data_IF_589205549392
#
_entry.id   IF_589205549392
#
_cell.length_a   1.000
_cell.length_b   1.000
_cell.length_c   1.000
_cell.angle_alpha   90.00
_cell.angle_beta   90.00
_cell.angle_gamma   90.00
#
_symmetry.space_group_name_H-M   'P 1'
#
loop_
_entity.id
_entity.type
_entity.pdbx_description
1 polymer ?
#
# COMPACT_ATOMS: atom_id res chain seq x y z
N UNK A 1 -17.94 -8.84 -5.51
CA UNK A 1 -16.40 -8.91 -5.52
C UNK A 1 -15.61 -10.16 -4.42
N UNK A 2 -15.13 -10.09 -4.95
CA UNK A 2 -13.94 -11.75 -4.00
C UNK A 2 -13.73 -11.04 -2.88
N UNK A 3 -13.04 -9.91 -2.43
CA UNK A 3 -11.70 -9.58 -1.36
C UNK A 3 -12.55 -9.23 -0.76
N UNK A 4 -14.07 -8.20 -0.47
CA UNK A 4 -14.60 -8.60 0.70
C UNK A 4 -15.35 -9.57 1.15
N UNK A 5 -15.58 -10.55 0.40
CA UNK A 5 -16.17 -11.92 1.07
C UNK A 5 -14.97 -12.87 1.23
N UNK A 6 -13.98 -12.64 0.58
CA UNK A 6 -13.00 -13.78 1.27
C UNK A 6 -12.53 -13.36 2.63
N UNK A 7 -12.34 -11.65 2.94
CA UNK A 7 -11.97 -11.32 4.15
C UNK A 7 -13.15 -11.11 5.03
N UNK A 8 -14.27 -10.97 4.56
CA UNK A 8 -15.53 -11.15 5.81
C UNK A 8 -15.66 -12.60 6.41
N UNK A 9 -15.05 -13.56 6.34
CA UNK A 9 -14.78 -14.76 7.06
C UNK A 9 -13.74 -14.88 8.22
N UNK A 10 -12.88 -13.63 8.53
CA UNK A 10 -12.26 -13.14 9.56
C UNK A 10 -13.13 -11.80 10.71
N UNK A 11 -13.59 -11.96 11.42
CA UNK A 11 -14.09 -11.69 12.44
C UNK A 11 -13.12 -10.21 12.69
N UNK A 12 -12.14 -10.32 13.34
CA UNK A 12 -10.97 -9.67 13.52
C UNK A 12 -11.10 -8.30 12.05
N UNK A 13 -11.63 -8.23 11.21
CA UNK A 13 -11.99 -7.23 10.14
C UNK A 13 -13.00 -6.74 10.37
N UNK A 14 -14.13 -7.37 10.81
CA UNK A 14 -15.15 -6.76 10.50
C UNK A 14 -15.57 -4.82 10.50
N UNK A 15 -15.23 -4.33 11.38
CA UNK A 15 -15.06 -3.20 11.40
C UNK A 15 -14.13 -1.94 10.29
N UNK A 16 -13.38 -2.84 9.73
CA UNK A 16 -12.36 -2.53 8.63
C UNK A 16 -13.02 -2.50 7.62
N UNK A 17 -13.83 -3.85 7.20
CA UNK A 17 -14.81 -4.39 5.81
C UNK A 17 -16.32 -3.43 6.10
N UNK A 18 -16.48 -2.82 7.33
CA UNK A 18 -17.89 -2.39 7.55
C UNK A 18 -17.27 -0.89 6.77
N UNK A 19 -16.01 -0.05 6.90
CA UNK A 19 -15.99 1.55 6.50
C UNK A 19 -15.51 1.15 5.11
N UNK A 20 -14.77 0.17 4.73
CA UNK A 20 -14.10 -0.29 3.21
C UNK A 20 -15.58 -0.29 2.49
N UNK A 21 -16.83 -0.97 2.91
CA UNK A 21 -17.88 -0.76 1.85
C UNK A 21 -18.69 0.88 2.04
N UNK A 22 -18.60 1.10 3.49
CA UNK A 22 -19.06 2.31 2.98
C UNK A 22 -18.58 3.73 2.32
N UNK A 23 -17.21 3.29 2.53
CA UNK A 23 -16.52 4.30 1.06
C UNK A 23 -16.76 3.69 -0.38
N UNK A 24 -16.88 2.37 -0.27
CA UNK A 24 -17.33 1.55 -1.95
C UNK A 24 -18.26 2.56 -2.25
N UNK A 25 -19.56 2.88 -1.33
CA UNK A 25 -20.67 3.25 -1.85
C UNK A 25 -20.63 5.12 -2.15
N UNK A 26 -19.84 5.27 -0.82
CA UNK A 26 -20.03 7.04 -0.63
C UNK A 26 -19.04 7.32 -2.10
N UNK A 27 -18.13 6.99 -2.64
CA UNK A 27 -16.99 7.26 -3.40
C UNK A 27 -17.17 6.39 -4.96
N UNK A 28 -18.12 6.07 -5.06
CA UNK A 28 -18.27 5.17 -6.32
C UNK A 28 -16.77 4.42 -6.73
N UNK A 29 -16.51 3.32 -5.40
CA UNK A 29 -15.37 2.56 -6.15
C UNK A 29 -15.37 0.77 -6.11
N UNK A 30 -14.56 0.37 -6.93
CA UNK A 30 -14.85 -1.39 -6.91
C UNK A 30 -13.85 -1.65 -5.78
N UNK A 31 -14.84 -2.87 -5.00
CA UNK A 31 -14.75 -2.97 -3.69
C UNK A 31 -13.33 -4.31 -3.85
N UNK A 32 -12.47 -3.91 -4.37
CA UNK A 32 -11.03 -4.39 -4.31
C UNK A 32 -9.90 -4.15 -3.48
N UNK A 33 -9.68 -5.09 -2.83
CA UNK A 33 -8.46 -4.81 -1.84
C UNK A 33 -7.02 -5.67 -2.00
N UNK A 34 -7.28 -5.98 -2.96
CA UNK A 34 -5.54 -6.93 -3.01
C UNK A 34 -5.98 -7.46 -4.76
N UNK A 35 -4.77 -7.48 -5.68
CA UNK A 35 -5.53 -8.30 -7.01
C UNK A 35 -5.24 -9.60 -6.95
N UNK A 36 -4.37 -10.09 -6.03
CA UNK A 36 -4.33 -11.98 -5.74
C UNK A 36 -5.91 -12.23 -5.46
N UNK A 37 -7.07 -11.52 -5.00
CA UNK A 37 -8.20 -11.68 -4.46
C UNK A 37 -9.52 -11.93 -5.49
N UNK A 38 -8.78 -11.41 -6.51
CA UNK A 38 -9.55 -10.89 -7.83
C UNK A 38 -8.99 -11.87 -9.05
N UNK A 39 -9.79 -12.91 -9.41
CA UNK A 39 -9.43 -13.86 -10.56
C UNK A 39 -9.38 -13.33 -12.05
N UNK A 40 -10.45 -12.27 -11.75
CA UNK A 40 -10.34 -11.52 -13.30
C UNK A 40 -9.46 -10.86 -13.74
N UNK A 41 -8.70 -10.07 -12.51
CA UNK A 41 -7.71 -9.11 -12.83
C UNK A 41 -6.52 -10.26 -12.79
N UNK A 42 -6.14 -10.97 -12.04
CA UNK A 42 -5.15 -12.28 -12.56
C UNK A 42 -5.42 -12.60 -13.76
N UNK A 43 -6.54 -12.65 -14.49
CA UNK A 43 -6.77 -13.62 -15.83
C UNK A 43 -5.95 -12.57 -16.77
N UNK A 44 -6.70 -11.09 -16.59
CA UNK A 44 -6.06 -9.88 -17.81
C UNK A 44 -4.90 -9.66 -17.75
N UNK A 45 -4.30 -9.66 -16.21
CA UNK A 45 -2.74 -9.61 -16.22
C UNK A 45 -2.18 -10.61 -16.92
N UNK A 46 -2.31 -11.94 -16.66
CA UNK A 46 -2.09 -13.06 -17.51
C UNK A 46 -1.74 -13.17 -18.93
N UNK A 47 -3.12 -12.98 -19.22
CA UNK A 47 -3.26 -12.88 -21.02
C UNK A 47 -2.65 -11.59 -21.58
N UNK A 48 -2.26 -10.33 -21.08
CA UNK A 48 -1.80 -9.32 -21.23
C UNK A 48 -0.34 -9.59 -21.32
N UNK A 49 0.03 -9.99 -20.63
CA UNK A 49 1.80 -10.33 -20.23
C UNK A 49 2.40 -11.46 -20.92
N UNK A 50 1.19 -13.03 -21.13
CA UNK A 50 1.84 -13.64 -22.07
C UNK A 50 3.02 -13.67 -23.10
N UNK A 51 1.78 -13.13 -23.98
CA UNK A 51 2.81 -12.75 -25.60
C UNK A 51 4.23 -12.18 -25.22
N UNK A 52 4.44 -11.42 -24.14
CA UNK A 52 6.12 -10.87 -24.21
C UNK A 52 6.94 -11.48 -23.07
N UNK A 53 6.38 -11.99 -21.80
CA UNK A 53 6.88 -12.38 -21.12
C UNK A 53 7.35 -14.15 -20.61
N UNK A 54 6.45 -14.77 -21.56
CA UNK A 54 6.73 -16.46 -21.68
C UNK A 54 8.16 -17.26 -22.23
N UNK A 55 8.66 -16.43 -22.50
CA UNK A 55 10.23 -16.99 -22.93
C UNK A 55 11.24 -16.85 -21.61
N UNK A 56 10.92 -15.72 -21.25
CA UNK A 56 11.66 -14.88 -20.16
C UNK A 56 11.19 -16.42 -18.61
N UNK A 57 9.99 -16.26 -18.32
CA UNK A 57 9.80 -16.87 -17.85
C UNK A 57 9.80 -18.97 -17.94
N UNK A 58 10.22 -19.21 -18.95
CA UNK A 58 10.66 -20.35 -19.37
C UNK A 58 11.55 -20.87 -19.49
N UNK A 59 12.75 -19.61 -19.04
CA UNK A 59 14.10 -19.08 -18.41
C UNK A 59 14.13 -19.44 -17.22
N UNK A 60 13.70 -18.27 -16.39
CA UNK A 60 13.93 -17.98 -15.63
C UNK A 60 12.59 -18.74 -14.84
N UNK A 61 12.01 -20.25 -14.41
CA UNK A 61 11.18 -20.30 -14.09
C UNK A 61 11.20 -20.89 -12.67
N UNK A 62 12.66 -21.32 -12.17
CA UNK A 62 12.24 -21.53 -10.94
C UNK A 62 13.28 -20.41 -10.21
N UNK A 63 13.63 -19.40 -10.52
CA UNK A 63 14.10 -18.19 -9.95
C UNK A 63 13.21 -16.57 -10.00
N UNK A 64 11.96 -16.54 -9.23
CA UNK A 64 10.97 -15.34 -9.30
C UNK A 64 11.87 -14.10 -9.40
N UNK A 65 13.53 -14.05 -9.17
CA UNK A 65 13.69 -12.72 -8.91
C UNK A 65 14.37 -12.46 -9.94
N UNK A 66 14.82 -13.27 -10.56
CA UNK A 66 15.73 -13.46 -12.02
C UNK A 66 14.76 -13.02 -13.40
N UNK A 67 13.77 -13.74 -12.86
CA UNK A 67 12.26 -13.72 -13.83
C UNK A 67 11.96 -11.92 -13.86
N UNK A 68 11.74 -11.55 -12.78
CA UNK A 68 11.06 -10.07 -12.67
C UNK A 68 12.13 -9.20 -13.37
N UNK A 69 13.55 -9.48 -12.87
CA UNK A 69 14.68 -8.80 -13.49
C UNK A 69 14.59 -8.45 -14.92
N UNK A 70 14.84 -9.75 -15.79
CA UNK A 70 14.79 -9.58 -16.93
C UNK A 70 13.86 -9.50 -17.70
N UNK A 71 12.49 -9.35 -17.28
CA UNK A 71 11.22 -9.22 -17.90
C UNK A 71 10.76 -7.44 -17.36
N UNK A 72 11.05 -6.69 -16.29
CA UNK A 72 11.40 -5.57 -16.32
C UNK A 72 12.39 -4.57 -17.59
N UNK A 73 13.72 -5.72 -18.10
CA UNK A 73 14.38 -5.18 -18.59
C UNK A 73 13.90 -4.68 -19.65
N UNK A 74 13.38 -6.11 -20.28
CA UNK A 74 12.61 -6.58 -21.82
C UNK A 74 11.99 -5.33 -21.74
N UNK A 75 10.89 -5.15 -21.26
CA UNK A 75 9.76 -4.31 -21.24
C UNK A 75 10.13 -2.87 -20.89
N UNK A 76 11.40 -2.66 -20.52
CA UNK A 76 11.85 -0.92 -21.15
C UNK A 76 11.18 0.09 -19.41
N UNK A 77 11.05 -1.06 -18.42
CA UNK A 77 10.49 -0.58 -17.36
C UNK A 77 11.42 0.17 -16.20
N UNK A 78 11.34 1.22 -15.88
CA UNK A 78 12.48 1.73 -15.18
C UNK A 78 12.49 1.32 -13.43
N UNK A 79 12.82 1.22 -13.22
CA UNK A 79 12.71 0.81 -11.61
C UNK A 79 12.87 1.93 -11.08
N UNK A 80 12.09 2.53 -10.10
CA UNK A 80 12.15 3.46 -8.98
C UNK A 80 13.05 3.74 -8.21
N UNK A 81 13.16 4.81 -8.41
CA UNK A 81 14.56 5.67 -7.96
C UNK A 81 14.49 6.54 -6.21
N UNK A 82 13.18 5.81 -5.34
CA UNK A 82 12.56 6.19 -4.15
C UNK A 82 13.76 5.88 -2.86
N UNK A 83 13.97 6.84 -2.40
CA UNK A 83 14.04 6.43 -0.67
C UNK A 83 12.92 5.39 -0.03
N UNK A 84 13.19 4.26 0.92
CA UNK A 84 12.07 3.26 1.25
C UNK A 84 11.95 3.65 2.58
N UNK A 85 11.45 4.15 3.38
CA UNK A 85 10.96 3.38 4.84
C UNK A 85 10.23 2.06 4.92
N UNK A 86 10.88 1.09 5.74
CA UNK A 86 10.61 -0.13 5.43
C UNK A 86 9.26 -0.81 6.34
N UNK A 87 8.96 0.65 7.70
CA UNK A 87 7.90 0.40 8.23
C UNK A 87 6.57 1.19 7.94
N UNK A 88 6.30 1.49 9.18
CA UNK A 88 4.55 1.84 8.74
C UNK A 88 5.01 3.68 8.81
N UNK A 89 4.02 3.99 8.48
CA UNK A 89 3.80 5.58 8.27
C UNK A 89 2.65 5.78 8.66
N UNK A 90 1.99 6.76 9.50
CA UNK A 90 0.89 6.96 10.00
C UNK A 90 0.37 8.96 9.86
N UNK A 91 -0.72 8.97 9.23
CA UNK A 91 -0.89 10.71 9.19
C UNK A 91 -1.29 10.88 10.08
N UNK A 92 -0.30 12.24 10.80
CA UNK A 92 -0.97 12.90 12.03
C UNK A 92 -1.44 14.13 12.24
N UNK A 93 -1.39 14.69 10.92
CA UNK A 93 -1.95 16.10 10.26
C UNK A 93 -3.34 16.43 10.10
N UNK A 94 -4.26 17.18 10.24
CA UNK A 94 -5.95 17.55 9.67
C UNK A 94 -5.57 17.69 8.35
N UNK A 95 -4.97 17.51 7.39
CA UNK A 95 -5.00 17.03 6.01
C UNK A 95 -3.56 16.07 5.54
N UNK A 96 -3.65 15.46 4.79
CA UNK A 96 -2.38 14.43 4.13
C UNK A 96 -3.28 13.74 2.88
N UNK A 97 -2.03 14.58 1.94
CA UNK A 97 -2.19 14.65 -0.41
C UNK A 97 -1.36 13.53 0.27
N UNK A 98 -1.85 12.02 -0.27
CA UNK A 98 -0.96 10.85 -0.71
C UNK A 98 -0.77 10.54 -2.10
N UNK A 99 0.35 10.19 -2.88
CA UNK A 99 0.05 9.36 -3.91
C UNK A 99 0.27 7.93 -4.08
N UNK A 100 -0.38 7.18 -4.31
CA UNK A 100 -0.12 5.66 -3.95
C UNK A 100 0.89 5.22 -5.35
N UNK A 101 1.82 4.64 -5.46
CA UNK A 101 3.23 4.10 -6.52
C UNK A 101 2.94 2.59 -6.57
N UNK A 102 2.97 1.56 -5.87
CA UNK A 102 2.85 0.53 -5.53
C UNK A 102 2.10 -0.56 -4.50
N UNK A 103 1.07 -1.14 -4.91
CA UNK A 103 -0.33 -1.77 -4.79
C UNK A 103 0.25 -3.54 -4.27
N UNK A 104 1.35 -3.67 -4.27
CA UNK A 104 1.84 -5.08 -4.27
C UNK A 104 1.80 -5.79 -2.92
N UNK A 105 1.77 -4.66 -1.75
CA UNK A 105 1.91 -5.60 -0.56
C UNK A 105 0.42 -4.97 0.24
N UNK A 106 0.07 -4.91 1.27
CA UNK A 106 -0.83 -4.75 2.40
C UNK A 106 -0.34 -4.20 3.77
N UNK A 107 -0.08 -2.83 4.12
CA UNK A 107 -0.67 -1.59 3.08
C UNK A 107 0.17 -1.43 2.21
N UNK A 108 -0.29 -0.71 1.39
CA UNK A 108 0.17 -0.08 -0.24
C UNK A 108 1.64 0.73 -0.13
N UNK A 109 2.32 1.06 -0.71
CA UNK A 109 3.45 1.62 -0.52
C UNK A 109 2.92 3.15 -1.12
N UNK A 110 3.02 4.50 -0.73
CA UNK A 110 2.49 5.80 -1.18
C UNK A 110 3.80 6.97 -1.01
N UNK A 111 3.70 7.82 -2.04
CA UNK A 111 4.81 9.04 -1.03
C UNK A 111 3.46 9.91 -0.79
N UNK A 112 4.06 10.58 0.63
CA UNK A 112 3.21 11.77 1.23
C UNK A 112 3.51 13.17 0.59
N UNK A 113 2.67 13.41 -0.75
CA UNK A 113 3.14 14.91 -1.20
C UNK A 113 2.94 15.61 -0.64
N UNK A 114 1.89 15.92 0.74
CA UNK A 114 1.79 16.83 1.66
C UNK A 114 1.60 16.48 2.91
N UNK A 115 2.08 16.81 4.05
CA UNK A 115 1.19 16.79 5.20
C UNK A 115 2.23 16.30 6.23
N UNK A 116 1.78 16.25 7.58
CA UNK A 116 2.57 15.68 8.67
C UNK A 116 2.48 13.92 9.22
N UNK A 117 2.97 13.07 9.54
CA UNK A 117 3.06 12.00 9.26
C UNK A 117 4.01 11.35 11.01
N UNK A 118 3.52 9.93 11.30
CA UNK A 118 4.31 9.72 12.04
C UNK A 118 4.98 8.31 11.61
N UNK A 119 6.09 8.06 12.07
CA UNK A 119 6.84 7.07 11.75
C UNK A 119 7.02 5.79 12.93
N UNK A 120 6.13 5.00 12.30
CA UNK A 120 5.67 3.60 13.36
C UNK A 120 6.95 2.11 12.95
N UNK A 121 6.91 1.68 14.62
CA UNK A 121 7.26 0.14 14.14
C UNK A 121 6.52 -0.63 13.53
N UNK A 122 4.72 -0.14 14.81
CA UNK A 122 3.86 -1.31 14.36
C UNK A 122 2.65 -0.32 13.70
N UNK A 123 1.53 -1.11 13.39
CA UNK A 123 -0.16 -0.88 13.15
C UNK A 123 -0.67 -0.46 14.98
N UNK A 124 -1.81 0.33 15.17
CA UNK A 124 -2.67 0.88 15.86
C UNK A 124 -4.05 0.31 15.85
N UNK A 125 -4.52 0.26 17.05
CA UNK A 125 -6.08 0.61 16.62
C UNK A 125 -7.19 1.79 16.61
N UNK A 126 -6.46 2.88 17.29
CA UNK A 126 -6.78 4.07 17.86
C UNK A 126 -5.45 5.38 17.69
N UNK A 127 -5.62 6.49 17.16
CA UNK A 127 -4.26 7.48 17.61
C UNK A 127 -4.39 7.87 19.05
N UNK A 128 -5.16 7.54 19.78
CA UNK A 128 -5.06 7.76 21.21
C UNK A 128 -4.17 6.74 21.88
N UNK A 129 -4.60 5.40 21.07
CA UNK A 129 -3.69 4.31 21.32
C UNK A 129 -2.20 4.66 21.19
N UNK A 130 -1.90 4.94 20.14
CA UNK A 130 -0.34 5.37 19.20
C UNK A 130 -0.17 6.70 20.50
N UNK A 131 -0.49 7.71 21.01
CA UNK A 131 -0.42 8.62 21.39
C UNK A 131 0.39 7.86 23.19
N UNK A 132 -0.84 7.34 23.42
CA UNK A 132 -0.40 6.55 24.74
C UNK A 132 0.64 5.71 24.78
N UNK A 133 0.98 4.79 23.36
CA UNK A 133 2.29 4.00 23.65
C UNK A 133 3.36 5.00 23.52
N UNK A 134 3.28 6.22 22.62
CA UNK A 134 4.39 6.95 22.68
C UNK A 134 4.96 7.75 24.19
N UNK A 135 4.05 8.42 24.73
CA UNK A 135 3.93 8.82 25.56
C UNK A 135 4.47 7.85 27.40
N UNK A 136 3.89 6.52 27.03
CA UNK A 136 4.75 5.21 28.47
C UNK A 136 6.39 4.74 27.51
N UNK A 137 6.85 5.64 26.39
CA UNK A 137 7.93 5.34 25.57
C UNK A 137 7.84 3.54 25.33
N UNK A 138 6.72 2.91 24.89
CA UNK A 138 6.91 1.72 24.22
C UNK A 138 6.70 2.21 22.32
N UNK A 139 6.88 3.21 21.97
CA UNK A 139 7.06 3.55 20.29
C UNK A 139 7.89 4.55 20.68
N UNK A 140 8.18 4.41 19.04
CA UNK A 140 9.02 5.74 18.59
C UNK A 140 7.94 7.11 18.86
N UNK A 141 8.81 8.57 18.48
CA UNK A 141 8.92 9.81 18.45
C UNK A 141 9.40 10.10 17.44
N UNK A 142 8.69 9.97 16.07
CA UNK A 142 9.71 10.55 15.11
C UNK A 142 8.26 10.95 14.15
N UNK A 143 8.04 12.24 13.95
CA UNK A 143 7.53 13.24 13.10
C UNK A 143 7.84 13.38 11.90
N UNK A 144 7.53 13.57 11.06
CA UNK A 144 7.38 13.97 9.58
C UNK A 144 6.98 15.03 8.91
N UNK A 145 7.38 16.46 8.65
CA UNK A 145 6.47 17.26 7.91
C UNK A 145 7.10 16.85 6.20
N UNK A 146 6.12 16.35 5.32
CA UNK A 146 6.54 16.54 3.93
C UNK A 146 6.04 17.32 3.36
N UNK A 147 6.78 17.49 2.05
CA UNK A 147 6.20 18.23 0.87
C UNK A 147 6.73 18.17 -0.54
N UNK A 148 6.29 18.18 -1.30
CA UNK A 148 6.34 17.14 -2.57
C UNK A 148 7.02 16.05 -2.69
N UNK A 149 6.81 15.19 -1.89
CA UNK A 149 6.96 13.53 -1.48
C UNK A 149 8.75 14.07 -0.99
N UNK A 150 8.88 14.70 -0.64
CA UNK A 150 10.81 15.29 0.08
C UNK A 150 10.13 15.51 2.11
N UNK A 151 11.24 14.98 2.66
CA UNK A 151 11.24 15.59 4.00
C UNK A 151 11.53 16.81 3.99
N UNK A 152 10.26 17.55 4.75
CA UNK A 152 10.57 19.61 4.60
C UNK A 152 11.22 19.85 6.19
N UNK A 153 10.60 19.05 7.18
CA UNK A 153 11.10 19.33 8.04
C UNK A 153 10.49 17.86 9.55
N UNK A 154 11.35 17.70 10.52
CA UNK A 154 11.15 16.74 11.21
C UNK A 154 11.38 17.00 12.88
N UNK A 155 10.87 15.70 13.83
CA UNK A 155 11.01 16.22 15.21
C UNK A 155 11.45 14.40 15.26
N UNK A 156 12.68 14.22 15.92
CA UNK A 156 13.08 12.93 16.06
C UNK A 156 13.57 13.07 17.82
N UNK A 157 12.66 12.41 18.41
CA UNK A 157 12.84 12.39 19.95
C UNK A 157 13.17 10.88 20.59
N UNK A 158 13.18 10.30 19.39
CA UNK A 158 12.84 8.75 20.37
C UNK A 158 12.63 7.75 18.72
N UNK A 159 14.34 6.87 18.66
CA UNK A 159 14.20 5.96 18.15
C UNK A 159 14.47 4.67 18.80
N UNK A 160 13.42 3.29 18.79
CA UNK A 160 14.10 2.83 19.13
C UNK A 160 14.18 0.85 18.65
N UNK A 161 12.60 1.09 17.99
CA UNK A 161 12.47 -0.35 16.79
C UNK A 161 12.50 -0.16 15.56
N UNK A 162 13.03 0.58 14.80
CA UNK A 162 13.43 0.63 13.60
C UNK A 162 14.69 1.25 13.28
N UNK A 163 15.01 0.39 12.66
CA UNK A 163 16.80 0.63 11.90
C UNK A 163 17.14 2.18 11.64
N UNK A 164 18.16 2.72 12.85
CA UNK A 164 18.54 4.40 13.04
C UNK A 164 19.41 4.75 11.42
N UNK A 165 19.98 3.90 10.92
CA UNK A 165 20.38 4.16 10.01
C UNK A 165 20.01 4.80 8.71
N UNK A 166 18.40 3.89 8.44
CA UNK A 166 17.50 3.96 7.31
C UNK A 166 16.71 5.38 7.80
N UNK A 167 16.43 5.38 9.17
CA UNK A 167 15.64 6.26 9.17
C UNK A 167 16.57 8.04 9.23
N UNK A 168 17.57 7.78 9.84
CA UNK A 168 18.93 8.93 9.38
C UNK A 168 19.07 9.51 8.25
N UNK A 169 19.15 8.00 7.16
CA UNK A 169 19.20 8.75 5.93
C UNK A 169 18.37 9.11 5.19
N UNK A 170 16.68 9.05 5.62
CA UNK A 170 15.89 9.44 5.24
C UNK A 170 15.40 10.88 5.65
N UNK A 171 15.48 11.04 6.79
CA UNK A 171 15.31 12.36 7.60
C UNK A 171 16.60 13.65 7.01
N UNK A 172 17.98 13.12 6.05
CA UNK A 172 18.40 13.75 5.82
C UNK A 172 19.12 13.70 4.58
N UNK A 173 17.99 13.47 3.57
CA UNK A 173 17.28 13.64 2.35
C UNK A 173 16.69 14.27 1.60
N UNK A 174 17.32 14.77 0.25
CA UNK A 174 16.35 15.52 -0.64
C UNK A 174 15.60 14.76 -1.89
N UNK A 175 15.89 13.28 -1.28
CA UNK A 175 14.83 12.26 -2.30
C UNK A 175 13.34 12.44 -2.02
N UNK A 176 13.19 11.82 -2.87
CA UNK A 176 11.68 11.28 -2.58
C UNK A 176 11.43 9.93 -2.21
N UNK A 177 10.40 10.02 -0.35
CA UNK A 177 10.37 8.83 0.29
C UNK A 177 9.20 8.21 -0.20
N UNK A 178 9.13 6.68 -0.23
CA UNK A 178 7.89 5.76 -0.41
C UNK A 178 7.90 5.09 1.05
N UNK A 179 6.79 5.38 1.47
CA UNK A 179 6.52 4.73 3.13
C UNK A 179 5.62 3.84 2.90
N UNK A 180 5.21 3.02 3.59
CA UNK A 180 3.79 1.96 4.07
C UNK A 180 2.58 2.91 4.06
N UNK A 181 1.95 3.28 3.78
CA UNK A 181 0.61 3.88 4.53
C UNK A 181 -0.11 3.16 5.46
N UNK A 182 0.05 3.12 6.36
CA UNK A 182 -1.06 2.45 7.52
C UNK A 182 -1.70 3.58 8.48
N UNK A 183 -2.97 3.04 8.59
CA UNK A 183 -3.97 3.91 9.34
C UNK A 183 -4.59 3.04 10.35
N UNK A 184 -5.52 3.75 11.39
CA UNK A 184 -6.01 2.98 12.83
C UNK A 184 -6.78 1.87 12.16
N UNK A 185 -7.10 0.63 12.74
CA UNK A 185 -7.76 -0.30 12.34
C UNK A 185 -8.68 -0.40 11.91
N UNK A 186 -9.41 0.71 11.99
CA UNK A 186 -11.02 0.89 11.76
C UNK A 186 -11.11 1.57 10.09
N UNK A 187 -9.43 1.70 9.73
CA UNK A 187 -9.43 2.19 8.42
C UNK A 187 -8.46 1.20 7.80
N UNK A 188 -8.13 0.22 8.42
CA UNK A 188 -6.79 0.08 8.23
C UNK A 188 -6.68 -1.09 6.56
N UNK A 189 -7.67 -1.18 5.70
CA UNK A 189 -7.96 -1.14 4.38
C UNK A 189 -8.45 -0.22 3.38
N UNK A 190 -8.43 1.05 4.28
CA UNK A 190 -9.02 2.19 3.05
C UNK A 190 -7.45 2.46 2.41
N UNK A 191 -6.53 2.48 3.14
CA UNK A 191 -5.50 2.54 1.90
C UNK A 191 -5.66 1.70 0.54
N UNK A 192 -5.60 0.45 0.95
CA UNK A 192 -5.69 -0.84 -0.20
C UNK A 192 -6.62 -0.71 -1.12
N UNK A 193 -7.87 -0.42 -0.86
CA UNK A 193 -8.42 -0.13 -1.40
C UNK A 193 -8.47 0.89 -2.58
N UNK A 194 -8.31 2.31 -1.72
CA UNK A 194 -7.45 3.23 -2.08
C UNK A 194 -6.81 3.33 -3.75
N UNK A 195 -5.68 2.51 -3.20
CA UNK A 195 -4.72 2.09 -4.33
C UNK A 195 -4.66 1.29 -5.44
N UNK A 196 -5.81 0.51 -5.11
CA UNK A 196 -6.52 -0.23 -6.33
C UNK A 196 -7.72 0.36 -7.37
N UNK A 197 -8.31 1.70 -6.67
CA UNK A 197 -9.12 2.58 -7.61
C UNK A 197 -8.30 3.78 -8.05
N UNK A 198 -7.08 3.36 -8.13
CA UNK A 198 -6.29 4.75 -8.55
C UNK A 198 -5.61 4.31 -9.48
N UNK A 199 -4.48 5.07 -10.64
CA UNK A 199 -3.69 4.85 -11.64
C UNK A 199 -2.48 5.49 -10.63
N UNK A 200 -1.62 4.63 -10.29
CA UNK A 200 -0.17 4.54 -9.64
C UNK A 200 0.23 5.92 -10.58
N UNK A 201 1.40 6.47 -9.79
CA UNK A 201 1.84 7.70 -9.96
C UNK A 201 0.84 8.90 -10.22
N UNK A 202 0.02 8.91 -10.94
CA UNK A 202 -0.74 9.83 -11.50
C UNK A 202 -1.91 10.31 -10.77
N UNK A 203 -2.04 10.03 -9.41
CA UNK A 203 -3.20 9.87 -8.70
C UNK A 203 -2.81 10.97 -7.43
N UNK A 204 -3.89 11.74 -6.49
CA UNK A 204 -3.46 12.33 -5.65
C UNK A 204 -5.03 12.12 -4.84
N UNK A 205 -4.59 11.61 -3.07
CA UNK A 205 -5.73 11.12 -2.68
C UNK A 205 -5.46 12.28 -1.35
N UNK A 206 -6.33 13.30 -0.76
CA UNK A 206 -6.59 13.64 0.31
C UNK A 206 -7.22 12.74 1.16
N UNK A 207 -6.42 13.04 2.69
CA UNK A 207 -6.69 11.94 3.88
C UNK A 207 -7.09 13.33 5.24
N UNK A 208 -8.24 13.47 5.13
CA UNK A 208 -8.45 14.64 6.30
C UNK A 208 -9.16 13.52 7.54
N UNK A 209 -8.45 14.46 8.81
CA UNK A 209 -8.03 13.96 10.02
C UNK A 209 -9.28 14.70 10.77
N UNK A 210 -10.03 14.00 11.93
CA UNK A 210 -10.74 14.83 13.08
C UNK A 210 -10.10 13.80 13.90
N UNK A 211 -9.74 14.02 14.81
CA UNK A 211 -9.50 13.49 16.43
C UNK A 211 -9.11 12.03 16.02
N UNK A 212 -10.05 11.10 16.01
CA UNK A 212 -9.99 9.35 15.95
C UNK A 212 -10.41 9.06 14.44
N UNK A 213 -11.45 9.74 13.71
CA UNK A 213 -11.77 9.51 12.19
C UNK A 213 -11.46 10.75 10.94
N UNK A 214 -11.47 9.53 10.22
CA UNK A 214 -10.64 9.47 8.99
C UNK A 214 -11.50 10.35 7.60
N UNK A 215 -11.48 11.01 7.14
CA UNK A 215 -11.72 11.14 5.54
C UNK A 215 -11.57 11.10 4.30
N UNK A 216 -11.63 10.25 2.97
CA UNK A 216 -11.07 10.43 2.35
C UNK A 216 -11.53 11.12 0.74
N UNK A 217 -10.90 11.89 -0.07
CA UNK A 217 -11.53 12.08 -1.16
C UNK A 217 -10.36 11.83 -2.27
N UNK A 218 -10.67 11.37 -3.43
CA UNK A 218 -9.60 11.16 -4.77
C UNK A 218 -10.02 12.42 -5.01
N UNK A 219 -8.27 13.14 -5.74
CA UNK A 219 -8.59 14.14 -6.33
C UNK A 219 -8.06 14.22 -7.69
N UNK A 220 -7.02 13.30 -7.92
CA UNK A 220 -6.73 13.26 -9.48
C UNK A 220 -6.56 11.84 -9.28
N UNK A 221 -6.40 11.23 -10.81
CA UNK A 221 -6.16 9.55 -10.81
C UNK A 221 -6.79 8.60 -10.52
N UNK A 222 -8.55 8.99 -10.56
CA UNK A 222 -9.74 7.72 -9.62
C UNK A 222 -9.51 7.19 -11.40
N UNK A 223 -9.38 5.80 -11.22
CA UNK A 223 -9.42 4.64 -12.17
C UNK A 223 -11.43 4.35 -12.28
N UNK A 224 -11.40 3.99 -13.86
CA UNK A 224 -12.76 3.25 -14.23
C UNK A 224 -12.94 2.00 -13.69
N UNK A 225 -13.83 0.89 -13.61
CA UNK A 225 -13.96 -0.61 -13.53
C UNK A 225 -13.37 -1.27 -14.45
N UNK A 226 -13.27 -0.59 -15.79
CA UNK A 226 -12.29 -1.50 -17.35
C UNK A 226 -10.95 -1.27 -17.04
N UNK A 227 -10.18 -0.03 -16.55
CA UNK A 227 -9.14 0.06 -15.95
C UNK A 227 -8.62 -0.85 -14.81
N UNK A 228 -9.52 -0.90 -14.11
CA UNK A 228 -9.27 -1.64 -13.09
C UNK A 228 -9.23 -3.37 -12.89
N UNK A 229 -10.21 -3.37 -13.95
CA UNK A 229 -9.94 -5.35 -13.88
C UNK A 229 -9.19 -5.54 -15.02
N UNK A 230 -8.82 -4.52 -15.88
CA UNK A 230 -7.35 -5.14 -17.03
C UNK A 230 -6.21 -5.37 -15.86
N UNK A 231 -6.61 -4.61 -14.84
CA UNK A 231 -5.10 -4.36 -13.94
C UNK A 231 -4.29 -3.18 -14.16
N UNK A 232 -4.80 -1.98 -14.97
CA UNK A 232 -3.99 -0.67 -15.33
C UNK A 232 -3.77 -0.08 -14.02
N UNK A 233 -4.35 -0.40 -12.79
CA UNK A 233 -4.47 0.45 -11.81
C UNK A 233 -2.86 -0.70 -10.70
N UNK A 234 -2.34 -1.47 -11.19
CA UNK A 234 -1.30 -2.14 -10.88
C UNK A 234 0.39 -1.65 -11.02
N UNK A 235 0.89 -2.23 -9.95
CA UNK A 235 2.56 -1.72 -10.20
C UNK A 235 3.08 -2.44 -11.45
N UNK A 236 3.71 -1.85 -12.45
CA UNK A 236 4.36 -3.02 -13.25
C UNK A 236 5.15 -4.11 -12.72
N UNK A 237 5.87 -3.95 -11.99
CA UNK A 237 6.24 -5.13 -11.42
C UNK A 237 5.72 -6.22 -10.94
N UNK A 238 4.29 -5.93 -10.14
CA UNK A 238 3.44 -6.23 -9.61
C UNK A 238 2.94 -7.39 -10.27
N UNK A 239 2.54 -6.51 -11.66
CA UNK A 239 1.78 -7.61 -12.40
C UNK A 239 3.00 -8.60 -12.81
N UNK A 240 4.09 -8.66 -12.87
CA UNK A 240 5.08 -9.85 -13.36
C UNK A 240 4.90 -10.84 -12.02
N UNK A 241 4.64 -9.95 -10.93
CA UNK A 241 4.65 -10.95 -9.66
C UNK A 241 3.49 -12.14 -9.73
N UNK A 242 2.31 -11.39 -10.32
CA UNK A 242 0.79 -12.21 -10.41
C UNK A 242 1.48 -13.27 -11.63
N UNK A 243 1.78 -12.90 -12.26
CA UNK A 243 1.91 -13.47 -13.88
C UNK A 243 2.80 -14.76 -13.24
N UNK A 244 4.16 -14.87 -12.47
CA UNK A 244 5.04 -15.77 -12.21
C UNK A 244 4.70 -16.51 -11.17
N UNK A 245 3.63 -15.88 -10.32
CA UNK A 245 2.79 -16.73 -9.23
C UNK A 245 1.55 -17.76 -9.73
N UNK A 246 0.82 -17.15 -11.04
CA UNK A 246 -0.15 -17.77 -11.06
C UNK A 246 0.25 -19.02 -12.28
N UNK A 247 1.68 -18.70 -12.94
CA UNK A 247 2.40 -19.76 -13.48
C UNK A 247 2.49 -21.23 -12.49
N UNK A 248 3.16 -20.22 -11.53
CA UNK A 248 3.84 -21.03 -10.62
C UNK A 248 3.24 -21.93 -9.74
N UNK A 249 1.33 -22.17 -10.16
CA UNK A 249 0.30 -22.11 -9.39
C UNK A 249 0.45 -21.39 -7.40
N UNK A 250 1.30 -20.60 -7.25
CA UNK A 250 1.67 -20.18 -5.76
C UNK A 250 0.94 -19.37 -5.55
N UNK A 251 -0.21 -18.92 -5.73
CA UNK A 251 -1.65 -17.90 -5.11
C UNK A 251 -2.28 -18.53 -4.80
N UNK A 252 -2.24 -19.12 -3.61
CA UNK A 252 -3.08 -19.45 -2.38
C UNK A 252 -3.94 -18.42 -1.11
N UNK A 253 -5.29 -17.91 -1.78
CA UNK A 253 -6.27 -16.73 -1.75
C UNK A 253 -5.92 -17.09 0.16
N UNK A 254 -6.52 -18.28 0.16
CA UNK A 254 -6.73 -18.40 1.88
C UNK A 254 -5.97 -18.13 2.61
N UNK A 255 -4.17 -18.39 2.23
CA UNK A 255 -3.53 -18.09 3.04
C UNK A 255 -2.63 -16.60 2.91
N UNK A 256 -2.95 -15.88 1.82
CA UNK A 256 -2.76 -14.38 1.85
C UNK A 256 -4.23 -13.63 2.68
N UNK A 257 -5.20 -14.25 2.76
CA UNK A 257 -6.23 -13.46 3.68
C UNK A 257 -6.14 -13.63 5.51
N UNK A 258 -5.47 -15.22 5.45
CA UNK A 258 -5.32 -15.22 6.83
C UNK A 258 -3.97 -14.41 7.47
N UNK A 259 -3.02 -14.27 6.11
CA UNK A 259 -1.99 -13.38 6.40
C UNK A 259 -2.40 -12.07 6.77
N UNK A 260 -2.71 -11.66 6.02
CA UNK A 260 -3.72 -10.01 6.14
C UNK A 260 -4.48 -10.18 7.72
N UNK A 261 -5.10 -10.78 7.77
CA UNK A 261 -6.24 -10.93 9.14
C UNK A 261 -4.95 -11.10 10.04
N UNK A 262 -3.85 -11.93 10.12
CA UNK A 262 -2.96 -11.65 11.33
C UNK A 262 -2.01 -10.73 11.20
N UNK A 263 -1.68 -9.47 10.80
CA UNK A 263 -1.10 -8.47 10.94
C UNK A 263 -1.92 -7.18 11.22
N UNK A 264 -3.07 -7.41 11.19
CA UNK A 264 -3.76 -6.39 12.20
C UNK A 264 -4.00 -6.05 13.60
N UNK A 265 -3.68 -5.57 14.05
CA UNK A 265 -3.59 -5.74 15.52
C UNK A 265 -4.78 -5.46 16.06
N UNK A 266 -5.26 -6.76 17.14
CA UNK A 266 -6.45 -7.32 18.09
C UNK A 266 -6.92 -6.04 18.58
#
# INVERSE_FOLDING_TARGET
MKSLKILSKYSTLGKALEIANHYCEKLDLIPVIHAYFEDEIISNVVKTLEPRVRDIYNEFKFDKILFIKNSLRMLNIKEDNFLYYPYYTIPIGNETVVNFVDNSTIPPKALIIRGVVRFTFMAYNTYSQLEKSISSRQEEDIVVEFEDGKVKSYSRKRNIFTDANVVSKILSSNEKVLVNLTLPYAYYLMPSLLSMNVIPYENKVLITKSEENLDFKIIEGKASKGQIMKGDTLHPRFKLEIYYDYKSKGIIKEEIARGLAYKIPL
#
